data_IF_172221951285
#
_entry.id   IF_172221951285
#
_cell.length_a   1.000
_cell.length_b   1.000
_cell.length_c   1.000
_cell.angle_alpha   90.00
_cell.angle_beta   90.00
_cell.angle_gamma   90.00
#
_symmetry.space_group_name_H-M   'P 1'
#
loop_
_entity.id
_entity.type
_entity.pdbx_description
1 polymer ?
#
# COMPACT_ATOMS: atom_id res chain seq x y z
N UNK A 1 -15.37 55.24 45.47
CA UNK A 1 -16.04 54.08 43.96
C UNK A 1 -15.69 54.53 43.19
N UNK A 2 -14.52 53.41 42.44
CA UNK A 2 -14.79 53.34 41.05
C UNK A 2 -13.28 51.86 41.08
N UNK A 3 -13.68 51.00 40.97
CA UNK A 3 -12.88 49.66 40.43
C UNK A 3 -12.62 49.76 39.29
N UNK A 4 -11.59 49.51 38.89
CA UNK A 4 -10.89 49.41 37.08
C UNK A 4 -10.71 47.64 37.36
N UNK A 5 -11.17 47.38 36.45
CA UNK A 5 -10.96 45.59 35.71
C UNK A 5 -9.76 45.37 35.06
N UNK A 6 -8.97 45.31 35.55
CA UNK A 6 -7.62 45.03 34.48
C UNK A 6 -8.16 43.28 34.32
N UNK A 7 -8.41 43.30 32.87
CA UNK A 7 -8.95 41.84 32.52
C UNK A 7 -7.69 41.34 31.98
N UNK A 8 -6.84 39.99 32.13
CA UNK A 8 -5.78 39.53 31.56
C UNK A 8 -6.27 38.31 30.73
N UNK A 9 -5.92 38.67 28.99
CA UNK A 9 -6.52 38.41 27.91
C UNK A 9 -5.01 36.91 27.67
N UNK A 10 -5.70 35.45 27.86
CA UNK A 10 -4.65 34.59 27.78
C UNK A 10 -5.27 34.69 26.13
N UNK A 11 -3.89 34.67 25.55
CA UNK A 11 -3.22 34.58 23.94
C UNK A 11 -2.53 33.19 23.91
N UNK A 12 -4.06 32.14 23.28
CA UNK A 12 -3.31 30.78 22.63
C UNK A 12 -2.56 30.88 21.76
N UNK A 13 -1.09 31.24 22.21
CA UNK A 13 -0.44 30.74 20.72
C UNK A 13 -0.85 28.99 19.80
N UNK A 14 -1.17 29.34 19.33
CA UNK A 14 -1.94 28.61 18.02
C UNK A 14 -0.67 28.24 17.29
N UNK A 15 0.16 27.46 18.08
CA UNK A 15 1.78 27.07 17.26
C UNK A 15 1.08 26.12 16.06
N UNK A 16 1.22 26.71 14.82
CA UNK A 16 0.97 26.16 13.42
C UNK A 16 2.42 25.32 13.42
N UNK A 17 2.52 24.44 13.44
CA UNK A 17 3.61 23.12 12.96
C UNK A 17 3.37 23.27 11.25
N UNK A 18 4.27 24.92 10.89
CA UNK A 18 4.34 25.21 9.08
C UNK A 18 6.22 24.10 9.50
N UNK A 19 5.63 22.85 8.90
CA UNK A 19 6.95 21.95 8.63
C UNK A 19 7.37 22.30 7.55
N UNK A 20 8.56 23.17 7.86
CA UNK A 20 9.42 23.72 6.39
C UNK A 20 10.41 23.11 6.52
N UNK A 21 9.54 22.08 5.24
CA UNK A 21 10.66 21.43 4.53
C UNK A 21 11.05 21.39 3.44
N UNK A 22 12.14 21.51 3.10
CA UNK A 22 12.35 21.78 1.45
C UNK A 22 11.25 20.70 0.55
N UNK A 23 10.80 21.95 -0.06
CA UNK A 23 10.02 21.17 -1.31
C UNK A 23 10.69 20.52 -2.07
N UNK A 24 10.37 19.32 -2.02
CA UNK A 24 11.54 18.72 -3.46
C UNK A 24 10.23 18.03 -4.12
N UNK A 25 10.30 18.24 -6.04
CA UNK A 25 9.86 17.59 -6.49
C UNK A 25 9.69 16.21 -6.92
N UNK A 26 8.08 15.39 -6.58
CA UNK A 26 8.25 14.09 -6.67
C UNK A 26 9.06 13.25 -7.81
N UNK A 27 9.96 12.72 -8.01
CA UNK A 27 10.83 12.04 -8.84
C UNK A 27 9.68 11.22 -9.84
N UNK A 28 8.92 10.23 -9.62
CA UNK A 28 7.40 9.92 -10.12
C UNK A 28 7.04 10.91 -11.35
N UNK A 29 6.52 12.10 -10.44
CA UNK A 29 6.02 12.79 -12.12
C UNK A 29 7.19 13.44 -12.62
N UNK A 30 8.52 13.52 -12.30
CA UNK A 30 9.17 13.72 -13.45
C UNK A 30 9.89 12.49 -13.99
N UNK A 31 9.61 11.50 -13.51
CA UNK A 31 10.00 10.56 -14.31
C UNK A 31 8.70 9.96 -15.46
N UNK A 32 7.45 10.12 -14.82
CA UNK A 32 6.14 10.25 -15.90
C UNK A 32 6.28 11.33 -16.81
N UNK A 33 6.52 12.59 -16.87
CA UNK A 33 6.78 13.64 -18.04
C UNK A 33 7.69 13.15 -18.79
N UNK A 34 8.76 12.58 -18.26
CA UNK A 34 10.28 12.26 -19.15
C UNK A 34 9.82 10.99 -19.93
N UNK A 35 8.72 9.93 -19.50
CA UNK A 35 8.00 9.03 -20.41
C UNK A 35 7.16 9.27 -21.14
N UNK A 36 6.79 10.60 -21.05
CA UNK A 36 5.15 10.99 -21.69
C UNK A 36 5.22 9.93 -23.16
N UNK A 37 6.34 10.48 -23.96
CA UNK A 37 6.18 8.95 -25.14
C UNK A 37 5.66 7.83 -25.23
N UNK A 38 6.05 7.35 -24.05
CA UNK A 38 5.79 6.02 -23.65
C UNK A 38 4.42 6.06 -23.57
N UNK A 39 4.16 4.88 -24.31
CA UNK A 39 2.56 4.24 -24.39
C UNK A 39 2.02 3.46 -23.03
N UNK A 40 3.17 2.77 -22.24
CA UNK A 40 3.20 2.04 -21.35
C UNK A 40 4.26 1.60 -20.33
N UNK A 41 4.25 2.14 -19.32
CA UNK A 41 5.24 2.22 -18.49
C UNK A 41 4.85 1.71 -16.97
N UNK A 42 5.61 0.99 -16.17
CA UNK A 42 5.10 0.81 -14.96
C UNK A 42 6.60 1.01 -13.54
N UNK A 43 6.19 1.97 -12.97
CA UNK A 43 7.47 2.20 -12.21
C UNK A 43 6.78 1.27 -10.68
N UNK A 44 8.37 1.10 -10.39
CA UNK A 44 8.17 0.19 -9.12
C UNK A 44 8.76 0.93 -7.86
N UNK A 45 8.69 0.86 -6.97
CA UNK A 45 9.38 1.11 -5.89
C UNK A 45 10.78 0.36 -5.60
N UNK A 46 11.65 0.21 -6.01
CA UNK A 46 12.54 -0.84 -5.71
C UNK A 46 13.39 -0.67 -4.53
N UNK A 47 13.96 0.88 -3.90
CA UNK A 47 14.11 0.35 -3.15
C UNK A 47 14.68 1.64 -1.92
N UNK A 48 14.86 1.83 -0.67
CA UNK A 48 14.34 2.84 0.27
C UNK A 48 15.67 3.13 1.09
N UNK A 49 16.03 4.26 1.70
CA UNK A 49 16.85 4.57 2.53
C UNK A 49 16.63 6.02 3.08
N UNK A 50 17.08 5.78 4.75
CA UNK A 50 17.32 7.35 5.24
C UNK A 50 18.43 6.91 5.93
N UNK A 51 18.91 8.47 5.20
CA UNK A 51 20.80 8.61 6.03
C UNK A 51 20.67 9.98 7.31
N UNK A 52 20.87 9.88 8.22
CA UNK A 52 20.84 10.67 9.02
C UNK A 52 22.15 11.17 9.55
N UNK A 53 22.34 12.48 9.33
CA UNK A 53 23.68 13.48 9.64
C UNK A 53 23.30 14.16 10.53
N UNK A 54 23.38 14.32 12.36
CA UNK A 54 23.11 14.58 13.54
C UNK A 54 21.87 15.70 13.67
N UNK A 55 21.49 16.31 12.58
CA UNK A 55 20.32 17.44 12.61
C UNK A 55 19.57 17.34 11.60
N UNK A 56 19.82 16.57 10.71
CA UNK A 56 18.52 16.44 9.51
C UNK A 56 18.54 14.78 9.03
N UNK A 57 16.92 14.13 8.54
CA UNK A 57 17.24 13.05 7.88
C UNK A 57 17.30 13.36 6.56
N UNK A 58 17.98 12.65 5.55
CA UNK A 58 17.83 12.52 4.18
C UNK A 58 16.92 11.32 3.53
N UNK A 59 15.80 11.27 2.99
CA UNK A 59 14.95 10.53 2.45
C UNK A 59 15.40 9.95 0.97
N UNK A 60 15.64 9.16 0.77
CA UNK A 60 15.79 8.77 -0.71
C UNK A 60 15.56 7.18 -1.41
N UNK A 61 14.91 7.40 -2.37
CA UNK A 61 14.40 6.34 -2.95
C UNK A 61 14.74 5.94 -4.27
N UNK A 62 15.03 4.91 -4.77
CA UNK A 62 15.40 3.67 -6.14
C UNK A 62 14.19 3.44 -6.31
N UNK A 63 14.23 3.40 -7.48
CA UNK A 63 12.95 3.00 -8.67
C UNK A 63 13.17 1.71 -9.72
N UNK A 64 12.05 1.05 -10.28
CA UNK A 64 12.76 0.23 -10.91
C UNK A 64 11.26 0.80 -12.34
N UNK A 65 11.88 0.69 -13.57
CA UNK A 65 10.88 0.92 -14.53
C UNK A 65 10.76 -0.40 -15.36
N UNK A 66 9.91 -0.30 -15.26
CA UNK A 66 9.60 -1.69 -16.56
C UNK A 66 8.87 -0.59 -18.08
N UNK A 67 9.53 -1.15 -19.38
CA UNK A 67 9.01 -0.47 -20.64
C UNK A 67 9.15 -1.42 -21.38
N UNK A 68 8.25 -0.92 -22.51
CA UNK A 68 8.15 -2.22 -23.67
C UNK A 68 9.10 -1.47 -25.01
N UNK A 69 9.66 -2.35 -25.37
CA UNK A 69 10.86 -1.83 -26.72
C UNK A 69 10.01 -1.35 -27.94
N UNK A 70 10.29 -0.13 -27.96
CA UNK A 70 9.41 0.87 -29.72
C UNK A 70 9.36 -0.41 -30.89
N UNK A 71 10.11 -1.53 -30.80
CA UNK A 71 9.92 -2.72 -31.95
C UNK A 71 8.60 -3.73 -31.88
N UNK A 72 8.29 -4.02 -32.98
CA UNK A 72 7.72 -5.21 -33.08
C UNK A 72 7.31 -6.27 -32.15
N UNK A 73 8.13 -6.43 -31.77
CA UNK A 73 8.00 -7.60 -30.55
C UNK A 73 7.49 -7.31 -28.97
N UNK A 74 7.14 -5.14 -28.89
CA UNK A 74 7.52 -4.82 -27.67
C UNK A 74 7.73 -5.53 -26.57
N UNK A 75 8.68 -6.09 -26.50
CA UNK A 75 9.18 -7.20 -25.04
C UNK A 75 9.24 -5.95 -24.48
N UNK A 76 8.89 -6.32 -23.08
CA UNK A 76 9.08 -5.93 -21.63
C UNK A 76 10.58 -5.87 -21.23
N UNK A 77 11.53 -4.42 -20.74
CA UNK A 77 12.39 -4.42 -20.80
C UNK A 77 12.41 -3.88 -19.21
N UNK A 78 13.53 -4.16 -18.15
CA UNK A 78 13.94 -3.36 -16.74
C UNK A 78 14.88 -2.17 -17.05
N UNK A 79 14.82 -1.09 -15.60
CA UNK A 79 15.86 -0.43 -15.20
C UNK A 79 15.80 0.37 -14.38
N UNK A 80 16.78 0.01 -13.16
CA UNK A 80 17.08 1.00 -12.34
C UNK A 80 17.55 1.85 -12.24
N UNK A 81 17.11 2.83 -11.71
CA UNK A 81 17.21 4.01 -11.26
C UNK A 81 18.44 4.66 -10.18
N UNK A 82 19.23 5.88 -10.68
CA UNK A 82 19.97 6.20 -9.44
C UNK A 82 19.15 6.54 -8.20
N UNK A 83 19.35 6.63 -7.24
CA UNK A 83 18.64 7.27 -5.80
C UNK A 83 18.42 8.44 -5.97
N UNK A 84 17.17 8.94 -5.97
CA UNK A 84 16.40 10.03 -6.19
C UNK A 84 16.02 10.42 -4.51
N UNK A 85 17.11 11.87 -3.91
CA UNK A 85 16.24 12.71 -2.81
C UNK A 85 14.67 12.89 -3.10
N UNK A 86 13.86 12.48 -1.73
CA UNK A 86 12.54 12.98 -1.25
C UNK A 86 12.65 13.76 0.15
N UNK A 87 11.30 14.71 -0.55
CA UNK A 87 10.71 14.72 0.98
C UNK A 87 10.17 13.58 1.94
N UNK A 88 9.87 14.25 3.29
CA UNK A 88 9.75 13.48 4.42
C UNK A 88 8.11 12.92 3.73
N UNK A 89 7.26 13.70 3.18
CA UNK A 89 5.91 13.14 2.98
C UNK A 89 5.84 12.21 1.91
N UNK A 90 6.82 12.34 1.05
CA UNK A 90 6.75 11.63 -0.26
C UNK A 90 7.63 10.22 0.26
N UNK A 91 8.15 9.88 0.88
CA UNK A 91 8.85 8.75 1.54
C UNK A 91 7.65 8.12 2.88
N UNK A 92 7.51 8.88 3.72
CA UNK A 92 5.89 8.50 4.47
C UNK A 92 4.81 7.85 3.54
N UNK A 93 4.46 8.68 2.32
CA UNK A 93 3.58 7.87 1.81
C UNK A 93 3.69 6.87 1.33
N UNK A 94 5.05 6.11 0.63
CA UNK A 94 5.32 5.01 -0.05
C UNK A 94 5.99 4.29 0.88
N UNK A 95 6.51 4.38 2.26
CA UNK A 95 7.31 3.58 3.25
C UNK A 95 6.41 2.21 3.69
N UNK A 96 5.34 1.75 2.91
CA UNK A 96 4.95 0.51 2.82
C UNK A 96 4.78 -0.09 1.79
N UNK A 97 5.32 0.48 0.77
CA UNK A 97 5.20 0.45 -0.78
C UNK A 97 6.27 -0.43 -1.66
N UNK A 98 7.09 -0.64 -0.27
CA UNK A 98 8.81 -1.03 -1.30
C UNK A 98 8.02 -2.59 -1.92
N UNK A 99 8.76 -2.41 -2.85
CA UNK A 99 8.23 -3.54 -4.50
C UNK A 99 6.85 -3.71 -4.58
N UNK A 100 5.95 -2.66 -4.49
CA UNK A 100 5.11 -2.29 -5.16
C UNK A 100 5.17 -1.39 -6.18
N UNK A 101 4.54 -1.56 -7.28
CA UNK A 101 4.10 -0.40 -8.53
C UNK A 101 3.81 0.94 -7.59
N UNK A 102 4.67 2.04 -8.20
CA UNK A 102 3.94 3.14 -7.34
C UNK A 102 3.49 4.46 -8.38
N UNK A 103 3.30 4.05 -9.92
CA UNK A 103 3.26 4.42 -11.00
C UNK A 103 3.19 3.59 -11.82
N UNK A 104 1.97 3.75 -13.19
CA UNK A 104 1.61 3.15 -14.13
C UNK A 104 1.09 4.00 -15.19
N UNK A 105 1.57 3.31 -16.50
CA UNK A 105 1.07 3.81 -17.45
C UNK A 105 0.63 2.80 -18.32
N UNK A 106 -0.79 2.77 -18.68
CA UNK A 106 -1.42 1.77 -19.88
C UNK A 106 -2.07 2.72 -20.79
N UNK A 107 -1.79 2.22 -22.08
CA UNK A 107 -1.86 2.51 -23.22
C UNK A 107 -2.98 4.27 -23.10
N UNK A 108 -1.71 4.71 -23.07
CA UNK A 108 -1.67 6.44 -22.82
C UNK A 108 -1.94 6.78 -21.51
N UNK A 109 -3.45 5.90 -20.54
CA UNK A 109 -3.32 6.24 -19.32
C UNK A 109 -2.67 6.02 -18.07
N UNK A 110 -2.24 7.28 -17.36
CA UNK A 110 -1.00 7.17 -16.16
C UNK A 110 -2.00 6.93 -15.28
N UNK A 111 -1.76 6.55 -14.33
CA UNK A 111 -2.39 5.90 -12.76
C UNK A 111 -0.93 5.74 -11.85
N UNK A 112 -1.38 6.72 -10.85
CA UNK A 112 -0.51 7.00 -9.57
C UNK A 112 -1.03 5.62 -8.30
N UNK A 113 -1.33 5.04 -8.92
CA UNK A 113 -2.07 4.02 -7.64
C UNK A 113 -1.18 3.22 -7.53
N UNK A 114 -0.97 2.78 -6.12
CA UNK A 114 -0.06 1.71 -5.22
C UNK A 114 -0.91 0.47 -5.94
N UNK A 115 0.01 -0.99 -6.65
CA UNK A 115 -0.52 -1.78 -6.67
C UNK A 115 0.15 -3.02 -6.71
N UNK A 116 0.35 -4.01 -6.44
CA UNK A 116 1.18 -5.53 -6.64
C UNK A 116 2.13 -5.46 -8.00
N UNK A 117 3.48 -5.95 -8.11
CA UNK A 117 3.71 -5.67 -9.09
C UNK A 117 2.89 -6.64 -10.44
N UNK A 118 2.75 -5.90 -11.67
CA UNK A 118 2.35 -6.56 -12.90
C UNK A 118 0.83 -6.98 -12.75
N UNK A 119 0.19 -6.01 -11.50
CA UNK A 119 -1.06 -6.56 -11.48
C UNK A 119 -2.22 -5.10 -12.88
N UNK A 120 -1.14 -4.20 -12.49
CA UNK A 120 -2.11 -3.19 -13.44
C UNK A 120 -2.04 -3.27 -14.88
N UNK A 121 -1.21 -4.09 -15.44
CA UNK A 121 -1.02 -4.24 -16.72
C UNK A 121 -0.64 -5.41 -17.12
N UNK A 122 0.13 -6.56 -16.75
CA UNK A 122 0.67 -7.20 -17.09
C UNK A 122 -0.14 -9.00 -17.04
N UNK A 123 -0.81 -8.85 -15.58
CA UNK A 123 -1.24 -10.43 -14.99
C UNK A 123 -2.83 -9.84 -15.43
N UNK A 124 -3.10 -10.97 -15.89
CA UNK A 124 -4.36 -11.35 -16.22
C UNK A 124 -4.70 -10.60 -17.99
N UNK A 125 -3.45 -9.91 -18.83
CA UNK A 125 -3.82 -9.69 -19.89
C UNK A 125 -2.69 -10.86 -20.69
N UNK A 126 -4.41 -11.61 -21.79
CA UNK A 126 -4.08 -12.70 -22.46
C UNK A 126 -2.74 -12.34 -23.57
N UNK A 127 -2.12 -11.32 -23.70
CA UNK A 127 -0.81 -10.89 -24.46
C UNK A 127 0.13 -11.70 -23.89
N UNK A 128 0.39 -11.75 -22.20
CA UNK A 128 1.32 -11.85 -21.55
C UNK A 128 1.41 -13.11 -21.02
N UNK A 129 0.03 -13.91 -20.86
CA UNK A 129 0.17 -15.33 -20.33
C UNK A 129 -1.29 -15.60 -20.40
N UNK A 130 -1.33 -16.99 -19.65
CA UNK A 130 -2.83 -17.36 -19.18
C UNK A 130 -3.11 -17.82 -17.75
N UNK A 131 -4.33 -17.91 -17.56
CA UNK A 131 -4.45 -18.70 -16.21
C UNK A 131 -4.18 -19.73 -16.16
N UNK A 132 -3.73 -21.00 -15.14
CA UNK A 132 -3.31 -22.60 -15.82
C UNK A 132 -3.82 -21.85 -14.49
N UNK A 133 -4.57 -23.76 -14.39
CA UNK A 133 -5.19 -24.52 -12.74
C UNK A 133 -3.81 -25.73 -12.34
N UNK A 134 -3.81 -25.55 -11.24
CA UNK A 134 -3.19 -26.89 -10.88
C UNK A 134 -4.10 -28.14 -10.56
N UNK A 135 -3.33 -29.06 -9.99
CA UNK A 135 -4.09 -30.41 -9.25
C UNK A 135 -4.89 -30.17 -8.00
N UNK A 136 -4.97 -28.74 -7.73
CA UNK A 136 -5.79 -28.81 -6.43
C UNK A 136 -6.46 -27.87 -6.63
N UNK A 137 -7.06 -27.57 -8.18
CA UNK A 137 -8.50 -26.48 -8.43
C UNK A 137 -7.94 -25.05 -8.29
N UNK A 138 -6.93 -24.64 -7.61
CA UNK A 138 -6.69 -23.03 -7.88
C UNK A 138 -6.06 -23.05 -9.31
N UNK A 139 -6.59 -21.74 -9.66
CA UNK A 139 -5.93 -20.92 -10.61
C UNK A 139 -5.05 -19.74 -10.31
N UNK A 140 -3.75 -19.92 -10.82
CA UNK A 140 -2.87 -18.97 -11.13
C UNK A 140 -2.38 -18.22 -12.48
N UNK A 141 -1.78 -17.39 -12.35
CA UNK A 141 -1.09 -17.23 -13.72
C UNK A 141 0.19 -17.03 -14.03
N UNK A 142 -0.09 -17.73 -15.32
CA UNK A 142 1.25 -18.08 -15.85
C UNK A 142 1.61 -17.24 -17.12
N UNK A 143 3.09 -16.76 -17.49
CA UNK A 143 3.52 -16.23 -18.73
C UNK A 143 3.56 -17.08 -19.44
N UNK A 144 3.86 -16.82 -20.47
CA UNK A 144 4.18 -17.26 -22.27
C UNK A 144 6.12 -17.11 -22.05
N UNK A 145 6.09 -18.20 -22.75
CA UNK A 145 7.84 -18.74 -22.18
C UNK A 145 8.89 -17.64 -22.70
N UNK A 146 7.50 -16.59 -23.89
CA UNK A 146 9.05 -15.53 -24.66
C UNK A 146 8.84 -14.14 -23.06
N UNK A 147 7.31 -14.00 -22.16
CA UNK A 147 7.47 -13.39 -21.10
C UNK A 147 8.15 -13.89 -19.96
N UNK A 148 8.84 -14.97 -19.77
CA UNK A 148 9.10 -15.86 -18.60
C UNK A 148 9.83 -15.31 -17.57
N UNK A 149 10.73 -13.74 -17.86
CA UNK A 149 11.41 -13.33 -17.46
C UNK A 149 10.76 -12.30 -16.70
N UNK A 150 9.45 -12.28 -16.96
CA UNK A 150 8.62 -11.05 -16.17
C UNK A 150 8.31 -11.42 -14.53
N UNK A 151 8.30 -12.52 -14.61
CA UNK A 151 8.46 -12.96 -12.95
C UNK A 151 9.29 -12.39 -12.36
N UNK A 152 10.52 -12.49 -12.60
CA UNK A 152 11.77 -12.03 -12.22
C UNK A 152 11.64 -10.55 -11.88
N UNK A 153 11.81 -9.57 -12.71
CA UNK A 153 11.30 -8.30 -13.27
C UNK A 153 10.43 -8.22 -11.88
N UNK A 154 9.56 -8.65 -12.30
CA UNK A 154 7.87 -8.33 -10.68
C UNK A 154 8.31 -9.11 -9.87
N UNK A 155 9.03 -9.54 -9.49
CA UNK A 155 9.55 -10.76 -8.48
C UNK A 155 8.66 -11.50 -7.92
N UNK A 156 7.49 -11.66 -9.05
CA UNK A 156 6.92 -12.71 -8.98
C UNK A 156 6.97 -14.34 -8.42
N UNK A 157 8.72 -14.42 -8.70
CA UNK A 157 8.98 -15.84 -8.07
C UNK A 157 8.87 -16.00 -6.44
N UNK A 158 8.76 -15.36 -5.96
CA UNK A 158 8.34 -15.28 -4.11
C UNK A 158 6.83 -16.34 -3.87
N UNK A 159 6.20 -16.37 -5.20
CA UNK A 159 5.04 -17.47 -5.42
C UNK A 159 3.90 -16.56 -6.32
N UNK A 160 3.19 -17.67 -7.18
CA UNK A 160 2.52 -17.90 -8.06
C UNK A 160 1.08 -16.66 -7.77
N UNK A 161 0.75 -15.86 -8.69
CA UNK A 161 -0.18 -14.78 -8.51
C UNK A 161 -1.65 -15.72 -8.64
N UNK A 162 -2.61 -15.83 -7.67
CA UNK A 162 -3.25 -16.68 -7.63
C UNK A 162 -4.56 -15.73 -8.52
N UNK A 163 -5.92 -16.42 -9.13
CA UNK A 163 -6.55 -16.09 -9.73
C UNK A 163 -7.46 -14.71 -8.83
N UNK A 164 -8.03 -15.74 -7.72
CA UNK A 164 -8.41 -15.25 -6.86
C UNK A 164 -8.18 -13.79 -6.19
N UNK A 165 -7.24 -13.95 -5.89
CA UNK A 165 -5.96 -12.31 -5.36
C UNK A 165 -6.45 -11.56 -6.39
N UNK A 166 -5.99 -11.62 -7.61
CA UNK A 166 -6.40 -10.49 -8.57
C UNK A 166 -7.78 -10.15 -8.93
N UNK A 167 -8.38 -11.23 -9.06
CA UNK A 167 -9.93 -10.39 -8.50
C UNK A 167 -9.89 -9.61 -7.66
N UNK A 168 -9.97 -10.05 -6.36
CA UNK A 168 -9.91 -8.89 -5.47
C UNK A 168 -9.48 -8.06 -5.52
N UNK A 169 -7.97 -7.79 -5.85
CA UNK A 169 -7.56 -6.63 -6.47
C UNK A 169 -8.32 -5.58 -7.74
N UNK A 170 -8.60 -6.27 -8.81
CA UNK A 170 -9.53 -5.84 -9.67
C UNK A 170 -10.82 -5.27 -9.59
N UNK A 171 -11.19 -5.78 -8.40
CA UNK A 171 -13.22 -5.46 -8.14
C UNK A 171 -13.07 -4.51 -6.88
N UNK A 172 -12.26 -4.65 -6.24
CA UNK A 172 -12.09 -4.33 -4.77
C UNK A 172 -11.56 -3.06 -4.12
N UNK A 173 -10.00 -3.29 -5.21
CA UNK A 173 -8.81 -2.34 -4.71
C UNK A 173 -8.09 -0.99 -6.19
N UNK A 174 -8.21 -1.64 -7.15
CA UNK A 174 -8.11 -1.11 -8.34
C UNK A 174 -9.22 0.19 -8.42
N UNK A 175 -8.55 1.90 -8.69
CA UNK A 175 -9.22 2.84 -8.84
C UNK A 175 -9.21 3.73 -7.39
N UNK A 176 -9.28 2.59 -6.41
CA UNK A 176 -9.88 3.02 -4.70
C UNK A 176 -8.68 3.28 -3.65
N UNK A 177 -7.56 2.23 -3.51
CA UNK A 177 -6.82 2.00 -2.59
C UNK A 177 -5.42 1.19 -2.83
N UNK A 178 -4.76 0.79 -2.20
CA UNK A 178 -3.29 -0.03 -1.97
C UNK A 178 -4.06 -1.50 -1.81
N UNK A 179 -3.22 -2.35 -2.89
CA UNK A 179 -3.79 -3.87 -1.91
C UNK A 179 -2.61 -4.52 -1.83
N UNK A 180 -2.03 -4.73 -0.33
CA UNK A 180 -1.55 -5.54 -0.20
C UNK A 180 -1.24 -7.09 -0.04
N UNK A 181 -2.52 -7.99 -0.67
CA UNK A 181 -2.60 -9.23 -0.60
C UNK A 181 -3.22 -9.74 0.51
N UNK A 182 -3.76 -10.63 0.77
CA UNK A 182 -3.78 -11.62 2.08
C UNK A 182 -2.52 -11.65 2.80
N UNK A 183 -2.78 -11.67 4.06
CA UNK A 183 -2.53 -12.07 5.07
C UNK A 183 -1.62 -13.45 5.27
N UNK A 184 -0.39 -14.03 5.44
CA UNK A 184 0.06 -14.85 5.79
C UNK A 184 -0.31 -15.44 6.76
N UNK A 185 0.02 -17.12 6.85
CA UNK A 185 -0.23 -17.41 8.89
C UNK A 185 0.74 -16.77 9.61
N UNK A 186 1.88 -16.04 9.49
CA UNK A 186 2.53 -15.39 10.29
C UNK A 186 2.09 -13.97 10.41
N UNK A 187 1.05 -13.70 10.06
CA UNK A 187 0.61 -12.47 10.16
C UNK A 187 1.55 -11.32 8.90
N UNK A 188 2.32 -11.36 8.09
CA UNK A 188 2.42 -10.43 7.40
C UNK A 188 1.69 -10.11 5.87
N UNK A 189 1.70 -9.56 5.04
CA UNK A 189 1.35 -9.01 4.30
C UNK A 189 1.94 -9.71 2.68
N UNK A 190 1.31 -10.16 1.42
CA UNK A 190 1.73 -11.08 0.50
C UNK A 190 2.83 -9.73 -0.49
N UNK A 191 2.14 -8.64 -0.38
CA UNK A 191 3.09 -7.34 -0.99
C UNK A 191 2.88 -6.20 0.33
N UNK A 192 4.37 -5.37 -0.05
CA UNK A 192 4.52 -3.95 0.59
C UNK A 192 6.16 -4.34 1.36
N UNK A 193 6.45 -3.34 1.48
CA UNK A 193 7.58 -3.35 2.47
C UNK A 193 7.93 -4.59 3.21
N UNK A 194 7.08 -4.94 3.89
CA UNK A 194 7.26 -6.10 5.06
C UNK A 194 6.81 -7.18 4.95
N UNK A 195 6.33 -7.53 3.28
CA UNK A 195 5.95 -9.20 2.89
C UNK A 195 7.59 -9.51 2.63
N UNK A 196 6.55 -10.97 2.39
CA UNK A 196 7.64 -12.14 2.44
C UNK A 196 8.80 -12.27 0.69
N UNK A 197 7.63 -11.34 -0.25
CA UNK A 197 7.96 -11.36 -1.47
C UNK A 197 9.16 -10.12 -1.61
N UNK A 198 9.04 -8.98 -0.92
CA UNK A 198 9.74 -7.81 -1.09
C UNK A 198 11.08 -8.49 0.34
N UNK A 199 11.17 -9.31 1.26
CA UNK A 199 11.91 -10.08 1.67
C UNK A 199 12.93 -11.04 1.16
N UNK A 200 12.34 -11.69 0.10
CA UNK A 200 12.99 -12.44 -0.82
C UNK A 200 13.66 -11.50 -2.29
N UNK A 201 13.14 -10.81 -2.38
CA UNK A 201 13.55 -9.53 -3.61
C UNK A 201 14.93 -8.36 -3.29
N UNK A 202 14.42 -7.91 -2.06
CA UNK A 202 15.18 -6.96 -1.45
C UNK A 202 16.03 -7.59 -0.21
N UNK A 203 17.16 -8.59 -0.34
CA UNK A 203 17.83 -8.78 1.27
C UNK A 203 18.67 -8.05 1.78
N UNK A 204 19.15 -6.94 1.25
CA UNK A 204 20.14 -5.84 1.16
C UNK A 204 18.56 -4.79 2.11
N UNK A 205 18.02 -4.39 1.42
CA UNK A 205 17.02 -3.53 1.96
C UNK A 205 16.57 -3.80 3.65
N UNK A 206 16.37 -5.49 3.43
CA UNK A 206 15.96 -5.50 5.15
C UNK A 206 16.93 -6.22 5.83
N UNK A 207 18.11 -5.99 5.56
CA UNK A 207 19.14 -6.32 6.36
C UNK A 207 19.40 -4.95 6.85
N UNK A 208 19.63 -3.19 6.06
CA UNK A 208 19.83 -1.82 6.49
C UNK A 208 18.44 -1.62 6.80
N UNK A 209 17.30 -2.29 7.29
CA UNK A 209 15.93 -1.67 7.63
C UNK A 209 16.25 -2.70 9.41
N UNK A 210 16.90 -3.37 9.24
CA UNK A 210 17.79 -3.62 10.85
C UNK A 210 18.76 -3.09 11.51
N UNK A 211 19.27 -2.61 10.71
CA UNK A 211 21.08 -2.28 11.21
C UNK A 211 20.97 -0.57 11.34
N UNK A 212 19.99 0.35 10.33
CA UNK A 212 19.90 1.54 10.69
C UNK A 212 18.55 1.77 11.28
N UNK A 213 18.84 2.79 12.55
CA UNK A 213 17.55 3.20 13.37
C UNK A 213 16.93 3.94 12.96
N UNK A 214 17.53 4.85 11.90
CA UNK A 214 16.37 5.49 11.38
C UNK A 214 15.41 5.36 10.30
N UNK A 215 15.96 4.48 9.44
CA UNK A 215 15.30 3.44 8.64
C UNK A 215 14.49 2.72 9.34
N UNK A 216 14.79 1.82 10.43
CA UNK A 216 14.01 0.67 11.14
C UNK A 216 12.73 1.91 11.74
N UNK A 217 13.01 2.94 12.03
CA UNK A 217 12.10 3.69 12.97
C UNK A 217 10.65 3.80 11.83
N UNK A 218 10.83 4.44 10.64
CA UNK A 218 9.94 4.41 9.76
C UNK A 218 9.01 3.30 9.11
N UNK A 219 10.01 2.39 8.93
CA UNK A 219 9.49 0.80 7.74
C UNK A 219 8.74 0.06 9.14
N UNK A 220 9.07 -0.19 10.49
CA UNK A 220 8.56 -0.97 11.20
C UNK A 220 7.80 -0.62 12.48
N UNK A 221 7.55 1.18 12.47
CA UNK A 221 6.91 1.98 13.62
C UNK A 221 5.34 0.99 12.94
N UNK A 222 4.74 1.05 11.37
CA UNK A 222 3.89 0.68 10.66
C UNK A 222 3.18 -0.58 11.12
N UNK A 223 3.63 -1.91 11.58
CA UNK A 223 3.38 -3.06 12.05
C UNK A 223 2.22 -2.89 13.05
N UNK A 224 2.16 -1.61 13.72
CA UNK A 224 0.61 -1.31 14.80
C UNK A 224 -0.17 -1.01 14.08
N UNK A 225 0.00 0.12 12.81
CA UNK A 225 -1.28 0.70 12.20
C UNK A 225 -2.12 -0.39 11.32
N UNK A 226 -1.33 -1.03 10.65
CA UNK A 226 -1.89 -1.88 9.71
C UNK A 226 -2.45 -3.20 10.24
N UNK A 227 -2.16 -3.53 11.98
CA UNK A 227 -2.84 -4.45 12.56
C UNK A 227 -4.49 -3.82 13.29
N UNK A 228 -4.28 -2.84 13.17
CA UNK A 228 -5.20 -1.85 13.74
C UNK A 228 -6.64 -1.78 13.23
N UNK A 229 -7.11 -2.51 12.01
CA UNK A 229 -8.23 -2.41 11.30
C UNK A 229 -9.25 -3.63 10.92
N UNK A 230 -9.08 -4.33 12.71
CA UNK A 230 -10.40 -4.85 12.96
C UNK A 230 -10.98 -4.28 13.93
N UNK A 231 -12.04 -3.42 14.17
CA UNK A 231 -12.85 -2.95 15.05
C UNK A 231 -13.76 -4.02 14.97
N UNK A 232 -13.70 -5.32 15.93
CA UNK A 232 -14.19 -5.76 16.75
C UNK A 232 -15.23 -5.30 16.86
N UNK A 233 -16.37 -5.82 15.93
CA UNK A 233 -18.05 -5.41 16.17
C UNK A 233 -18.17 -6.47 17.45
N UNK A 234 -17.92 -5.25 18.28
CA UNK A 234 -18.81 -5.67 20.04
C UNK A 234 -20.28 -6.06 19.60
N UNK A 235 -20.10 -7.41 19.55
CA UNK A 235 -21.57 -7.92 19.36
C UNK A 235 -22.02 -8.09 20.94
N UNK A 236 -22.09 -6.95 21.36
CA UNK A 236 -22.77 -6.84 22.67
C UNK A 236 -24.35 -7.39 23.16
N UNK A 237 -24.50 -8.52 22.98
CA UNK A 237 -25.16 -9.79 23.13
C UNK A 237 -26.19 -9.20 24.14
N UNK A 238 -26.91 -7.92 24.40
CA UNK A 238 -27.71 -7.91 25.57
C UNK A 238 -28.41 -8.56 26.19
N UNK A 239 -28.14 -9.45 27.02
CA UNK A 239 -29.32 -10.66 27.41
C UNK A 239 -28.63 -10.76 29.00
N UNK A 240 -29.39 -9.59 29.39
CA UNK A 240 -29.38 -9.29 30.89
C UNK A 240 -30.95 -8.77 31.34
N UNK A 241 -31.69 -10.26 31.50
CA UNK A 241 -32.36 -10.28 32.86
C UNK A 241 -32.82 -12.02 32.47
N UNK A 242 -32.23 -12.38 34.36
CA UNK A 242 -32.56 -13.62 34.50
C UNK A 242 -33.51 -12.96 36.00
N UNK A 243 -34.57 -14.30 35.92
CA UNK A 243 -35.53 -14.08 37.29
C UNK A 243 -36.26 -13.01 38.12
N UNK A 244 -37.49 -13.36 38.08
CA UNK A 244 -38.01 -13.35 39.28
C UNK A 244 -39.22 -12.55 39.91
N UNK A 245 -40.37 -13.78 39.23
CA UNK A 245 -41.76 -13.89 40.25
C UNK A 245 -42.57 -12.71 40.48
N UNK A 246 -43.80 -12.99 39.87
CA UNK A 246 -45.19 -13.00 40.96
C UNK A 246 -45.90 -11.84 40.71
N UNK A 247 -47.00 -12.06 40.52
CA UNK A 247 -48.41 -11.20 41.09
C UNK A 247 -49.33 -10.26 40.44
N UNK A 248 -50.31 -10.26 39.94
CA UNK A 248 -51.19 -9.96 40.18
C UNK A 248 -52.58 -10.17 38.69
N UNK A 249 -53.18 -10.81 38.95
CA UNK A 249 -54.67 -10.76 38.26
C UNK A 249 -55.52 -9.62 37.90
N UNK A 250 -56.34 -8.79 36.88
CA UNK A 250 -57.13 -8.26 37.21
C UNK A 250 -58.08 -8.64 35.52
N UNK A 251 -59.37 -8.87 35.72
CA UNK A 251 -59.73 -9.38 34.33
C UNK A 251 -60.73 -7.95 34.98
N UNK A 252 -60.96 -7.44 33.24
CA UNK A 252 -62.08 -6.39 33.56
C UNK A 252 -63.24 -6.59 32.35
N UNK A 253 -64.05 -6.91 31.78
CA UNK A 253 -65.20 -6.90 30.74
C UNK A 253 -65.67 -5.72 30.41
N UNK A 254 -66.41 -5.12 29.53
CA UNK A 254 -66.82 -3.89 29.01
C UNK A 254 -66.14 -3.39 27.71
N UNK A 255 -66.67 -3.58 26.36
CA UNK A 255 -68.13 -3.28 25.96
C UNK A 255 -68.11 -2.11 25.37
N UNK A 256 -68.47 -2.46 23.91
CA UNK A 256 -68.42 -0.65 23.27
C UNK A 256 -68.24 -0.62 21.51
N UNK A 257 -69.89 -1.05 21.19
CA UNK A 257 -70.37 -0.27 19.74
C UNK A 257 -69.26 -0.98 18.21
#
# INVERSE_FOLDING_TARGET
>A
MKNLYFTVGLFLFISSCSSSGDFHKSPIDEMIRKMDSEKNFTIILYDMDVEGAFLSDTYKHQYKIIKEKADSTQTPYEEITEWYIVDENTFSRYENDMGMEVASKNDGVVSKQTAPPGYSRYVGNEKYGRWQTNNSGQSFWGFYGQYAFMSSMMGLMAGPVYRTSYSDYRNNYRGVRPYYGGTTSTGSTRYGTLSDVSRKQNPKFHQRATTNSALKSRVNNNIARSSGGRTSKTSRSNSRYSSGSSSRSRSFSSGGK
#
